data_IF_381364684560
#
_entry.id   IF_381364684560
#
_cell.length_a   1.000
_cell.length_b   1.000
_cell.length_c   1.000
_cell.angle_alpha   90.00
_cell.angle_beta   90.00
_cell.angle_gamma   90.00
#
_symmetry.space_group_name_H-M   'P 1'
#
loop_
_entity.id
_entity.type
_entity.pdbx_description
1 polymer ?
#
# COMPACT_ATOMS: atom_id res chain seq x y z
N UNK A 1 33.55 -66.12 15.89
CA UNK A 1 34.46 -65.06 14.65
C UNK A 1 33.62 -64.54 13.48
N UNK A 2 33.49 -63.78 13.57
CA UNK A 2 32.45 -62.70 12.67
C UNK A 2 30.96 -62.57 13.24
N UNK A 3 30.95 -61.44 14.34
CA UNK A 3 29.53 -60.22 14.26
C UNK A 3 30.42 -58.50 14.42
N UNK A 4 30.67 -58.17 13.44
CA UNK A 4 30.69 -56.99 13.33
C UNK A 4 30.28 -56.59 12.22
N UNK A 5 29.41 -56.02 11.96
CA UNK A 5 28.68 -54.93 11.21
C UNK A 5 27.58 -54.48 10.79
N UNK A 6 26.91 -53.80 11.60
CA UNK A 6 25.68 -53.36 11.58
C UNK A 6 25.35 -52.18 12.47
N UNK A 7 26.48 -51.41 12.00
CA UNK A 7 26.20 -49.76 12.99
C UNK A 7 26.61 -48.37 11.74
N UNK A 8 25.62 -48.36 10.91
CA UNK A 8 25.60 -47.34 9.97
C UNK A 8 24.26 -47.02 9.37
N UNK A 9 23.34 -46.36 10.19
CA UNK A 9 22.36 -46.23 10.11
C UNK A 9 21.83 -45.40 11.52
N UNK A 10 21.91 -43.92 11.08
CA UNK A 10 21.67 -42.75 12.16
C UNK A 10 22.57 -41.56 11.25
N UNK A 11 22.10 -40.75 10.54
CA UNK A 11 21.98 -39.58 10.01
C UNK A 11 21.05 -39.12 8.80
N UNK A 12 19.94 -39.56 9.16
CA UNK A 12 18.49 -38.92 8.20
C UNK A 12 18.06 -37.74 9.46
N UNK A 13 19.08 -37.08 9.75
CA UNK A 13 18.32 -35.71 10.29
C UNK A 13 17.13 -35.20 9.63
N UNK A 14 15.50 -35.39 10.03
CA UNK A 14 14.49 -34.97 8.97
C UNK A 14 14.82 -33.63 8.96
N UNK A 15 15.01 -33.24 8.09
CA UNK A 15 15.04 -31.62 7.62
C UNK A 15 13.38 -31.22 7.77
N UNK A 16 13.57 -30.51 9.00
CA UNK A 16 11.79 -29.88 8.77
C UNK A 16 11.54 -28.52 7.49
N UNK A 17 10.83 -29.50 6.78
CA UNK A 17 10.17 -28.49 5.51
C UNK A 17 9.65 -27.28 5.99
N UNK A 18 8.98 -27.39 6.87
CA UNK A 18 8.30 -26.31 7.45
C UNK A 18 9.31 -24.98 8.25
N UNK A 19 10.13 -25.61 8.78
CA UNK A 19 11.20 -24.55 9.23
C UNK A 19 12.51 -23.85 8.03
N UNK A 20 12.31 -24.53 6.81
CA UNK A 20 13.15 -23.86 5.65
C UNK A 20 12.26 -23.40 5.15
N UNK A 21 10.72 -23.58 5.02
CA UNK A 21 9.85 -22.75 4.20
C UNK A 21 9.80 -21.10 4.79
N UNK A 22 9.61 -21.42 5.93
CA UNK A 22 9.52 -20.27 6.65
C UNK A 22 10.96 -19.43 6.85
N UNK A 23 11.78 -19.88 7.01
CA UNK A 23 13.31 -18.92 6.84
C UNK A 23 13.14 -18.17 5.18
N UNK A 24 12.60 -19.11 4.18
CA UNK A 24 12.86 -18.37 2.91
C UNK A 24 11.92 -17.34 2.87
N UNK A 25 10.81 -17.76 3.58
CA UNK A 25 9.76 -16.47 3.66
C UNK A 25 10.07 -15.49 4.08
N UNK A 26 10.14 -15.54 5.49
CA UNK A 26 11.03 -14.67 6.43
C UNK A 26 12.41 -13.80 5.49
N UNK A 27 12.95 -14.31 5.06
CA UNK A 27 13.97 -13.76 3.82
C UNK A 27 13.38 -13.09 3.13
N UNK A 28 12.59 -13.33 2.06
CA UNK A 28 11.63 -12.74 1.23
C UNK A 28 11.14 -11.53 1.75
N UNK A 29 10.11 -11.94 2.49
CA UNK A 29 9.48 -10.51 3.45
C UNK A 29 10.01 -9.82 3.76
N UNK A 30 11.91 -10.25 4.63
CA UNK A 30 12.42 -8.85 4.67
C UNK A 30 12.70 -8.22 3.73
N UNK A 31 12.96 -9.05 2.80
CA UNK A 31 13.38 -8.17 1.47
C UNK A 31 12.90 -6.64 0.93
N UNK A 32 11.53 -7.58 0.81
CA UNK A 32 10.43 -6.99 0.24
C UNK A 32 9.80 -5.63 0.89
N UNK A 33 10.32 -6.36 2.84
CA UNK A 33 9.93 -5.14 3.71
C UNK A 33 11.23 -4.12 3.65
N UNK A 34 12.35 -4.32 3.48
CA UNK A 34 13.47 -3.42 3.21
C UNK A 34 13.11 -2.27 2.39
N UNK A 35 12.79 -2.88 1.04
CA UNK A 35 12.59 -1.93 -0.15
C UNK A 35 10.81 -1.55 -0.04
N UNK A 36 9.71 -1.69 0.99
CA UNK A 36 9.00 -0.54 1.00
C UNK A 36 9.47 0.26 2.44
N UNK A 37 10.34 -0.54 3.29
CA UNK A 37 11.19 0.49 4.39
C UNK A 37 12.06 1.75 3.57
N UNK A 38 12.91 1.53 3.02
CA UNK A 38 13.56 2.53 1.95
C UNK A 38 12.63 3.74 1.04
N UNK A 39 11.55 3.48 0.96
CA UNK A 39 10.51 4.29 0.48
C UNK A 39 9.49 5.18 1.65
N UNK A 40 9.51 5.15 2.81
CA UNK A 40 8.71 5.30 3.93
C UNK A 40 9.45 6.78 4.49
N UNK A 41 9.31 7.87 4.94
CA UNK A 41 9.79 8.56 5.91
C UNK A 41 9.98 8.05 7.39
N UNK A 42 10.89 8.35 7.88
CA UNK A 42 10.92 8.21 9.29
C UNK A 42 9.54 7.43 10.06
N UNK A 43 8.92 8.99 10.31
CA UNK A 43 7.88 8.86 10.92
C UNK A 43 6.47 8.35 10.63
N UNK A 44 6.37 7.98 8.57
CA UNK A 44 5.76 6.87 8.33
C UNK A 44 5.84 5.06 9.10
N UNK A 45 7.04 5.18 9.35
CA UNK A 45 7.59 3.52 9.65
C UNK A 45 7.16 3.48 10.91
N UNK A 46 7.19 4.31 12.08
CA UNK A 46 6.90 4.04 13.35
C UNK A 46 5.42 4.01 13.22
N UNK A 47 4.12 4.81 12.77
CA UNK A 47 2.91 4.59 12.92
C UNK A 47 2.96 3.27 12.09
N UNK A 48 3.76 2.33 11.06
CA UNK A 48 3.44 1.14 10.41
C UNK A 48 3.53 -0.22 11.41
N UNK A 49 4.57 0.32 12.32
CA UNK A 49 5.30 -0.51 13.70
C UNK A 49 3.78 -0.42 14.37
N UNK A 50 3.45 0.66 14.53
CA UNK A 50 2.19 0.71 15.73
C UNK A 50 1.26 -0.24 15.06
N UNK A 51 0.62 -0.39 13.85
CA UNK A 51 -0.29 -0.84 13.02
C UNK A 51 -0.12 -2.33 13.39
N UNK A 52 1.05 -3.31 13.67
CA UNK A 52 0.95 -4.45 13.75
C UNK A 52 1.52 -5.12 14.91
N UNK A 53 0.29 -4.71 15.84
CA UNK A 53 0.88 -5.09 17.39
C UNK A 53 0.78 -7.48 16.97
N UNK A 54 1.96 -7.86 17.76
CA UNK A 54 1.95 -9.06 17.50
C UNK A 54 2.90 -9.46 17.15
N UNK A 55 3.86 -8.78 15.97
CA UNK A 55 5.11 -9.46 14.76
C UNK A 55 6.17 -8.69 15.76
N UNK A 56 6.82 -8.90 16.68
CA UNK A 56 8.04 -9.22 16.96
C UNK A 56 8.91 -9.02 16.29
N UNK A 57 8.84 -9.91 15.28
CA UNK A 57 10.04 -10.00 14.33
C UNK A 57 9.63 -8.83 13.12
N UNK A 58 8.90 -8.56 12.44
CA UNK A 58 8.42 -7.29 12.02
C UNK A 58 8.73 -5.88 12.07
N UNK A 59 8.69 -6.03 13.62
CA UNK A 59 8.69 -4.49 14.31
C UNK A 59 10.38 -4.90 14.50
N UNK A 60 11.10 -5.65 14.56
CA UNK A 60 12.74 -5.95 14.67
C UNK A 60 13.09 -5.71 13.05
N UNK A 61 12.21 -6.57 12.02
CA UNK A 61 13.12 -5.71 10.72
C UNK A 61 12.66 -4.85 10.33
N UNK A 62 11.60 -3.93 10.74
CA UNK A 62 11.39 -2.58 10.79
C UNK A 62 12.14 -1.48 11.40
N UNK A 63 12.70 -1.91 12.66
CA UNK A 63 13.92 -1.06 13.96
C UNK A 63 15.02 -1.38 13.16
N UNK A 64 15.01 -2.38 12.45
CA UNK A 64 16.34 -3.41 12.72
C UNK A 64 17.05 -2.83 11.06
N UNK A 65 15.96 -2.40 10.42
CA UNK A 65 16.25 -2.45 8.13
C UNK A 65 16.51 -0.25 8.39
N UNK A 66 16.71 -0.18 9.41
CA UNK A 66 17.22 1.32 9.90
C UNK A 66 18.71 1.53 8.57
N UNK A 67 18.52 2.00 7.87
CA UNK A 67 20.11 2.93 7.92
C UNK A 67 20.15 3.92 8.26
N UNK A 68 19.82 3.61 9.59
CA UNK A 68 20.22 4.87 10.83
C UNK A 68 22.08 3.99 10.91
N UNK A 69 22.86 5.17 10.13
CA UNK A 69 24.24 5.40 10.59
C UNK A 69 24.11 5.24 12.15
N UNK A 70 24.72 4.05 12.75
CA UNK A 70 25.24 3.88 14.06
C UNK A 70 26.33 4.78 13.90
N UNK A 71 26.04 6.16 14.77
CA UNK A 71 26.96 7.30 14.37
C UNK A 71 28.27 6.20 15.67
N UNK A 72 28.69 5.87 15.51
CA UNK A 72 30.22 5.55 16.08
C UNK A 72 30.78 7.10 15.99
N UNK A 73 30.84 7.65 17.39
CA UNK A 73 31.75 8.94 16.89
C UNK A 73 32.79 9.10 16.50
N UNK A 74 33.59 7.84 16.25
CA UNK A 74 34.78 7.93 15.78
C UNK A 74 35.54 7.31 14.43
N UNK A 75 34.50 7.71 13.14
CA UNK A 75 34.99 7.11 12.19
C UNK A 75 33.82 8.30 11.08
N UNK A 76 34.52 9.17 10.53
CA UNK A 76 34.48 10.02 9.79
C UNK A 76 33.42 9.56 8.54
N UNK A 77 32.54 8.49 8.62
CA UNK A 77 31.86 8.04 7.07
C UNK A 77 30.66 8.58 6.74
N UNK A 78 31.37 9.67 5.98
CA UNK A 78 29.93 10.11 4.30
C UNK A 78 29.64 8.98 4.18
N UNK A 79 28.16 8.76 4.22
CA UNK A 79 27.21 7.70 3.76
C UNK A 79 26.78 8.67 2.68
N UNK A 80 27.26 8.44 1.70
CA UNK A 80 26.76 9.62 0.32
C UNK A 80 25.29 9.21 0.33
N UNK A 81 24.53 10.58 0.63
CA UNK A 81 22.91 10.19 0.31
C UNK A 81 22.98 10.29 -1.13
N UNK A 82 22.25 8.89 -1.14
CA UNK A 82 21.75 8.37 -2.73
C UNK A 82 21.13 9.40 -2.80
N UNK A 83 21.19 9.65 -4.36
CA UNK A 83 20.66 10.70 -5.12
C UNK A 83 18.89 10.23 -5.56
N UNK A 84 18.39 9.67 -4.10
CA UNK A 84 16.55 9.51 -4.06
C UNK A 84 15.89 10.62 -4.51
N UNK A 85 15.12 10.06 -5.27
CA UNK A 85 13.96 11.33 -5.99
C UNK A 85 12.66 10.56 -5.25
N UNK A 86 11.76 11.21 -4.22
CA UNK A 86 10.88 10.60 -3.61
C UNK A 86 9.39 12.24 -3.29
N UNK A 87 8.62 11.32 -3.82
CA UNK A 87 7.59 12.03 -4.18
C UNK A 87 6.02 11.44 -3.03
N UNK A 88 5.69 12.18 -2.35
CA UNK A 88 4.45 11.37 -1.25
C UNK A 88 3.19 12.31 -1.80
N UNK A 89 2.34 11.70 -1.49
CA UNK A 89 1.05 12.83 -2.34
C UNK A 89 -0.16 12.33 -1.28
N UNK A 90 -0.38 11.09 -0.72
CA UNK A 90 -0.84 10.30 0.51
C UNK A 90 -0.23 10.83 1.82
N UNK A 91 -1.38 11.61 2.88
CA UNK A 91 -0.88 12.26 4.00
C UNK A 91 -0.38 13.14 4.25
N UNK A 92 1.14 13.34 4.09
CA UNK A 92 1.59 14.87 4.34
C UNK A 92 2.90 14.78 2.79
N UNK A 93 1.69 15.59 2.65
CA UNK A 93 3.08 16.48 0.90
C UNK A 93 4.59 16.57 1.27
N UNK A 94 5.41 15.76 0.68
CA UNK A 94 6.60 15.64 0.96
C UNK A 94 7.35 15.80 -0.43
N UNK A 95 8.12 15.75 -1.01
CA UNK A 95 9.06 16.01 -2.77
C UNK A 95 10.13 16.04 -1.84
N UNK A 96 10.93 14.98 -2.12
CA UNK A 96 12.53 14.94 -2.06
C UNK A 96 12.79 14.75 -3.46
N UNK A 97 14.23 15.57 -3.91
CA UNK A 97 14.38 15.78 -5.07
C UNK A 97 16.06 15.32 -4.97
N UNK A 98 16.84 14.36 -5.57
CA UNK A 98 18.20 14.30 -5.23
C UNK A 98 18.80 14.42 -3.73
N UNK A 99 17.84 13.63 -2.75
CA UNK A 99 17.99 13.69 -1.82
C UNK A 99 17.99 15.08 -0.84
N UNK A 100 17.26 15.59 -1.36
CA UNK A 100 16.95 17.26 -0.85
C UNK A 100 15.31 17.54 -0.72
N UNK A 101 14.77 17.90 0.24
CA UNK A 101 12.74 18.85 0.63
C UNK A 101 13.11 19.69 -0.01
N UNK A 102 12.29 19.96 -1.04
CA UNK A 102 11.76 21.21 -2.15
C UNK A 102 10.57 21.96 -1.33
N UNK A 103 9.57 20.53 -0.74
CA UNK A 103 8.22 21.20 -0.81
C UNK A 103 7.98 22.27 0.13
N UNK A 104 8.99 23.01 1.10
CA UNK A 104 9.29 24.10 1.68
C UNK A 104 9.49 25.41 0.81
N UNK A 105 9.66 25.24 -0.49
CA UNK A 105 10.28 26.24 -1.88
C UNK A 105 9.05 26.34 -2.28
N UNK A 106 7.97 25.49 -2.37
CA UNK A 106 7.06 25.13 -3.19
C UNK A 106 5.67 27.05 -3.11
N UNK A 107 6.25 27.73 -4.11
CA UNK A 107 5.35 29.16 -3.99
C UNK A 107 4.05 29.40 -3.18
N UNK A 108 3.27 28.18 -3.12
CA UNK A 108 1.99 28.27 -2.07
C UNK A 108 1.28 27.40 -2.46
N UNK A 109 0.37 27.06 -2.02
CA UNK A 109 -0.82 25.65 -2.06
C UNK A 109 -1.25 25.70 -3.44
N UNK A 110 -1.70 26.17 -3.85
CA UNK A 110 -1.76 26.07 -5.43
C UNK A 110 -0.17 25.65 -5.83
N UNK A 111 1.15 25.82 -5.50
CA UNK A 111 2.09 25.13 -6.40
C UNK A 111 2.21 23.60 -5.93
N UNK A 112 1.64 23.44 -4.70
CA UNK A 112 1.76 21.77 -4.54
C UNK A 112 0.68 21.24 -5.27
N UNK A 113 -0.31 21.83 -5.45
CA UNK A 113 -1.32 21.23 -6.18
C UNK A 113 -1.18 21.15 -7.57
N UNK A 114 -0.28 22.25 -8.08
CA UNK A 114 0.07 21.73 -9.47
C UNK A 114 1.55 21.00 -9.50
N UNK A 115 2.10 21.09 -9.01
CA UNK A 115 2.71 19.79 -9.11
C UNK A 115 2.17 18.51 -8.88
N UNK A 116 1.46 18.02 -7.46
CA UNK A 116 0.59 16.74 -7.27
C UNK A 116 -0.37 17.00 -8.71
N UNK A 117 -1.14 17.29 -9.09
CA UNK A 117 -1.48 17.35 -10.55
C UNK A 117 -0.55 16.81 -12.00
N UNK A 118 0.52 17.55 -12.35
CA UNK A 118 1.25 16.84 -13.24
C UNK A 118 2.12 15.98 -12.62
N UNK A 119 2.34 15.64 -11.52
CA UNK A 119 2.92 14.14 -11.30
C UNK A 119 1.97 12.86 -11.16
N UNK A 120 1.39 13.20 -10.71
CA UNK A 120 -0.42 12.08 -11.28
C UNK A 120 -0.74 11.98 -12.33
N UNK A 121 -0.05 13.13 -13.36
CA UNK A 121 -0.17 12.83 -15.36
C UNK A 121 0.73 12.32 -15.73
N UNK A 122 1.64 12.14 -14.88
CA UNK A 122 2.91 11.24 -15.66
C UNK A 122 2.52 10.23 -16.48
N UNK A 123 3.09 10.28 -17.70
CA UNK A 123 4.20 10.52 -18.22
C UNK A 123 3.70 12.06 -19.26
N UNK A 124 2.49 12.00 -19.08
CA UNK A 124 1.22 12.83 -20.21
C UNK A 124 1.87 14.50 -20.10
N UNK A 125 1.83 14.81 -21.11
CA UNK A 125 2.32 16.81 -21.04
C UNK A 125 0.46 16.98 -20.45
N UNK A 126 0.76 18.40 -20.31
CA UNK A 126 -0.57 19.13 -19.86
C UNK A 126 -0.75 20.32 -20.02
N UNK A 127 -1.79 20.55 -21.05
CA UNK A 127 -2.43 21.98 -21.41
C UNK A 127 -1.84 23.17 -20.31
N UNK A 128 -1.74 24.52 -20.84
CA UNK A 128 -2.09 25.38 -19.95
C UNK A 128 -3.38 25.73 -19.69
N UNK A 129 -4.39 25.47 -20.32
CA UNK A 129 -5.60 25.65 -20.33
C UNK A 129 -6.63 24.71 -18.97
N UNK A 130 -5.50 23.44 -19.21
CA UNK A 130 -6.12 22.01 -17.96
C UNK A 130 -5.73 22.21 -17.07
N UNK A 131 -4.07 22.99 -16.68
CA UNK A 131 -3.61 23.16 -15.87
C UNK A 131 -4.38 24.35 -15.09
N UNK A 132 -5.19 25.39 -15.45
CA UNK A 132 -6.08 26.50 -14.71
C UNK A 132 -7.08 26.10 -14.16
N UNK A 133 -7.69 24.88 -15.38
CA UNK A 133 -8.67 24.43 -14.30
C UNK A 133 -8.79 23.40 -13.81
N UNK A 134 -7.17 22.95 -13.68
CA UNK A 134 -7.19 22.01 -12.22
C UNK A 134 -6.46 22.20 -10.81
N UNK A 135 -6.19 24.00 -11.30
CA UNK A 135 -5.33 24.74 -10.19
C UNK A 135 -6.89 25.74 -9.33
N UNK A 136 -7.70 25.81 -10.64
CA UNK A 136 -8.77 27.49 -10.18
C UNK A 136 -10.42 26.52 -10.28
N UNK A 137 -10.46 25.62 -11.10
CA UNK A 137 -11.62 25.07 -11.04
C UNK A 137 -12.96 26.10 -11.61
N UNK A 138 -12.39 26.51 -12.89
CA UNK A 138 -13.28 27.28 -13.93
C UNK A 138 -12.74 28.32 -14.08
N UNK A 139 -13.86 29.55 -14.98
CA UNK A 139 -13.24 30.65 -16.05
C UNK A 139 -11.93 30.94 -16.60
N UNK A 140 -11.28 30.42 -17.28
CA UNK A 140 -10.56 31.18 -18.18
C UNK A 140 -10.09 32.37 -18.31
N UNK A 141 -9.96 33.26 -17.19
CA UNK A 141 -9.80 34.85 -17.53
C UNK A 141 -8.30 34.90 -17.96
N UNK A 142 -8.21 36.06 -18.39
CA UNK A 142 -6.87 36.45 -18.94
C UNK A 142 -5.80 36.48 -17.43
N UNK A 143 -6.32 36.96 -16.46
CA UNK A 143 -5.67 37.33 -14.97
C UNK A 143 -5.27 35.83 -14.71
N UNK A 144 -5.76 34.63 -14.83
CA UNK A 144 -5.05 33.00 -14.57
C UNK A 144 -4.28 33.16 -15.37
N UNK A 145 -4.42 33.14 -16.75
CA UNK A 145 -2.85 32.75 -17.35
C UNK A 145 -1.88 33.36 -16.76
N UNK A 146 -2.06 34.49 -17.02
CA UNK A 146 -0.37 35.78 -16.05
C UNK A 146 -0.54 34.61 -14.84
N UNK A 147 -1.40 34.33 -13.54
CA UNK A 147 -0.97 33.94 -12.46
C UNK A 147 -0.24 32.81 -12.87
N UNK A 148 -0.92 31.96 -13.94
CA UNK A 148 -0.12 30.08 -14.26
C UNK A 148 1.03 30.16 -14.30
N UNK A 149 1.76 31.85 -14.88
CA UNK A 149 2.62 32.06 -16.05
C UNK A 149 3.74 32.21 -14.65
N UNK A 150 3.03 32.83 -13.65
CA UNK A 150 4.19 32.84 -12.65
C UNK A 150 4.09 31.74 -11.70
N UNK A 151 3.38 30.92 -11.39
CA UNK A 151 3.23 29.45 -10.21
C UNK A 151 4.28 29.00 -11.22
N UNK A 152 4.31 29.11 -12.48
CA UNK A 152 5.29 27.83 -12.68
C UNK A 152 6.51 28.25 -13.00
N UNK A 153 6.94 30.10 -12.73
CA UNK A 153 8.55 30.36 -12.52
C UNK A 153 8.65 29.71 -11.35
N UNK A 154 7.82 30.30 -10.48
CA UNK A 154 8.27 30.07 -9.19
C UNK A 154 8.34 28.50 -8.67
N UNK A 155 7.13 28.22 -9.12
CA UNK A 155 7.72 26.72 -8.89
C UNK A 155 8.98 25.43 -9.83
N UNK A 156 9.20 26.35 -10.92
CA UNK A 156 10.52 25.59 -11.88
C UNK A 156 11.59 25.91 -10.90
N UNK A 157 11.79 27.62 -10.03
CA UNK A 157 12.91 27.83 -9.39
C UNK A 157 12.77 26.72 -8.20
N UNK A 158 11.64 26.44 -7.39
CA UNK A 158 11.72 25.61 -6.23
C UNK A 158 12.58 24.09 -6.89
N UNK A 159 12.00 23.24 -8.01
CA UNK A 159 12.33 21.95 -8.62
C UNK A 159 13.19 21.78 -8.93
N UNK A 160 13.88 22.77 -9.97
CA UNK A 160 14.28 22.51 -11.12
C UNK A 160 13.31 22.45 -12.74
N UNK A 161 14.19 23.16 -13.57
CA UNK A 161 13.80 23.03 -14.61
C UNK A 161 14.01 21.64 -15.63
N UNK A 162 14.43 20.98 -15.54
CA UNK A 162 14.78 19.40 -15.72
C UNK A 162 13.64 18.83 -15.20
N UNK A 163 13.31 18.88 -13.98
CA UNK A 163 12.25 18.33 -13.32
C UNK A 163 10.70 18.88 -13.70
N UNK A 164 10.15 20.28 -14.05
CA UNK A 164 9.16 20.66 -14.42
C UNK A 164 9.77 21.28 -16.27
N UNK A 165 9.58 20.27 -17.02
CA UNK A 165 9.85 20.65 -18.42
C UNK A 165 8.57 21.46 -19.06
N UNK A 166 8.87 21.79 -20.68
CA UNK A 166 7.79 22.16 -21.75
C UNK A 166 7.59 23.69 -21.07
N UNK A 167 7.03 24.48 -22.24
CA UNK A 167 6.37 25.65 -22.31
C UNK A 167 4.87 25.84 -22.83
N UNK A 168 5.07 25.25 -23.75
CA UNK A 168 3.25 25.25 -24.07
C UNK A 168 1.80 23.85 -23.38
N UNK A 169 2.93 23.39 -23.17
CA UNK A 169 2.65 21.95 -22.73
C UNK A 169 3.33 21.81 -21.57
N UNK A 170 3.15 21.64 -20.42
CA UNK A 170 3.90 21.51 -18.75
C UNK A 170 4.05 19.98 -18.70
N UNK A 171 4.81 18.91 -18.31
CA UNK A 171 5.59 17.94 -17.84
C UNK A 171 6.16 18.25 -16.88
N UNK A 172 5.76 16.73 -16.06
CA UNK A 172 7.13 16.42 -14.85
C UNK A 172 7.78 15.25 -15.48
N UNK A 173 9.13 15.09 -15.10
CA UNK A 173 10.45 14.66 -15.62
C UNK A 173 11.15 14.16 -14.34
N UNK A 174 10.78 12.55 -14.22
CA UNK A 174 11.92 12.38 -13.10
C UNK A 174 12.26 11.33 -13.07
N UNK A 175 13.79 10.77 -12.39
CA UNK A 175 14.64 10.16 -12.79
C UNK A 175 13.71 8.42 -12.69
N UNK A 176 14.23 7.67 -13.52
CA UNK A 176 13.67 6.12 -13.73
C UNK A 176 13.59 5.53 -12.32
N UNK A 177 14.52 5.85 -11.73
CA UNK A 177 13.94 5.63 -9.85
C UNK A 177 13.98 6.07 -8.76
N UNK A 178 12.56 7.06 -9.22
CA UNK A 178 12.00 8.11 -8.55
C UNK A 178 10.84 7.14 -8.00
N UNK A 179 10.34 7.74 -6.96
CA UNK A 179 9.71 6.66 -6.13
C UNK A 179 8.23 8.00 -5.81
N UNK A 180 7.10 7.36 -6.50
CA UNK A 180 5.70 8.17 -6.11
C UNK A 180 4.94 6.92 -5.61
N UNK A 181 4.47 7.74 -4.31
CA UNK A 181 3.93 6.51 -3.45
C UNK A 181 2.16 6.01 -3.76
N UNK A 182 1.62 7.34 -4.81
CA UNK A 182 0.72 6.71 -5.15
C UNK A 182 0.80 5.75 -6.54
N UNK A 183 2.27 5.85 -7.38
CA UNK A 183 2.22 4.32 -8.13
C UNK A 183 3.30 3.46 -7.94
N UNK A 184 3.66 3.72 -6.17
CA UNK A 184 3.78 2.17 -5.87
C UNK A 184 2.84 1.73 -5.32
N UNK A 185 2.13 2.37 -4.46
CA UNK A 185 0.90 1.73 -3.98
C UNK A 185 -0.21 1.32 -5.17
N UNK A 186 -0.32 1.64 -6.32
CA UNK A 186 -1.23 0.78 -7.50
C UNK A 186 -0.40 -0.18 -8.20
N UNK A 187 0.92 -0.60 -7.98
CA UNK A 187 2.09 -1.27 -9.06
C UNK A 187 1.81 -2.33 -7.66
N UNK A 188 1.91 -2.39 -5.71
CA UNK A 188 1.91 -2.87 -5.31
C UNK A 188 0.43 -3.66 -5.14
N UNK A 189 -0.97 -3.23 -5.35
CA UNK A 189 -1.82 -3.66 -5.31
C UNK A 189 -1.87 -4.89 -6.59
N UNK A 190 -1.29 -4.18 -7.80
CA UNK A 190 -1.23 -5.03 -8.98
C UNK A 190 -0.36 -6.05 -8.60
N UNK A 191 0.58 -6.30 -7.92
CA UNK A 191 1.84 -7.56 -7.37
C UNK A 191 0.98 -8.28 -6.32
N UNK A 192 -0.05 -7.67 -5.64
CA UNK A 192 -0.18 -8.24 -4.24
C UNK A 192 -1.63 -9.14 -5.19
N UNK A 193 -2.25 -9.00 -6.07
CA UNK A 193 -3.31 -9.75 -6.85
C UNK A 193 -2.93 -10.56 -7.22
N UNK A 194 -2.00 -10.18 -8.02
CA UNK A 194 -1.58 -11.53 -8.81
C UNK A 194 -0.72 -12.52 -8.37
N UNK A 195 -0.08 -12.42 -7.19
CA UNK A 195 0.25 -13.12 -6.10
C UNK A 195 -0.47 -13.91 -5.76
N UNK A 196 -1.77 -13.53 -5.02
CA UNK A 196 -3.12 -14.18 -4.25
C UNK A 196 -3.41 -15.02 -5.49
N UNK A 197 -3.58 -15.11 -7.05
CA UNK A 197 -4.00 -15.69 -7.80
C UNK A 197 -3.12 -17.07 -7.85
N UNK A 198 -1.87 -16.38 -7.71
CA UNK A 198 -0.80 -17.53 -7.93
C UNK A 198 -0.57 -18.64 -6.68
N UNK A 199 -1.17 -18.24 -5.59
CA UNK A 199 -1.45 -18.96 -4.07
C UNK A 199 0.02 -18.60 -3.19
N UNK A 200 0.77 -17.15 -3.87
CA UNK A 200 2.05 -16.98 -3.56
C UNK A 200 1.88 -15.91 -2.00
N UNK A 201 1.47 -16.70 -0.84
CA UNK A 201 0.61 -15.70 -0.01
C UNK A 201 1.54 -14.73 0.78
N UNK A 202 3.21 -15.06 0.52
CA UNK A 202 3.93 -14.81 1.62
C UNK A 202 4.17 -13.08 0.77
N UNK A 203 4.44 -13.26 -0.50
CA UNK A 203 4.19 -12.31 -1.25
C UNK A 203 3.26 -10.98 -1.72
N UNK A 204 2.07 -12.07 -1.76
CA UNK A 204 0.94 -11.32 -1.38
C UNK A 204 0.47 -10.33 -0.56
N UNK A 205 0.97 -11.01 0.51
CA UNK A 205 1.10 -10.20 2.13
C UNK A 205 1.93 -8.55 2.45
N UNK A 206 2.94 -9.27 1.72
CA UNK A 206 3.88 -7.98 1.75
C UNK A 206 3.67 -6.86 0.68
N UNK A 207 3.08 -7.29 -0.71
CA UNK A 207 2.83 -6.05 -1.39
C UNK A 207 1.05 -5.90 -0.97
N UNK A 208 0.53 -6.47 -0.62
CA UNK A 208 -1.02 -5.92 -0.14
C UNK A 208 -0.74 -4.85 1.32
N UNK A 209 0.32 -5.49 2.29
CA UNK A 209 0.46 -4.53 3.44
C UNK A 209 0.73 -3.16 2.70
N UNK A 210 2.01 -2.67 1.45
CA UNK A 210 2.81 -1.71 1.25
C UNK A 210 1.18 -1.12 0.09
N UNK A 211 0.57 -1.43 -0.45
CA UNK A 211 -0.53 -0.77 -0.99
C UNK A 211 -1.76 -0.32 -0.06
N UNK A 212 -2.13 -0.78 1.10
CA UNK A 212 -3.20 -0.53 2.26
C UNK A 212 -2.01 0.66 2.77
N UNK A 213 -1.10 0.51 3.05
CA UNK A 213 -0.46 1.34 3.80
C UNK A 213 -0.58 2.85 2.88
N UNK A 214 -0.26 2.90 1.88
CA UNK A 214 -0.57 4.38 1.04
C UNK A 214 -1.89 4.52 1.15
N UNK A 215 -2.42 3.71 0.14
CA UNK A 215 -4.30 4.18 0.41
C UNK A 215 -5.06 4.27 1.44
N UNK A 216 -4.53 3.75 2.59
CA UNK A 216 -5.33 4.20 4.00
C UNK A 216 -5.25 5.77 4.27
N UNK A 217 -4.39 6.37 3.43
CA UNK A 217 -4.22 8.26 3.99
C UNK A 217 -4.78 9.02 2.84
N UNK A 218 -5.15 9.93 3.46
CA UNK A 218 -6.11 10.62 2.56
C UNK A 218 -4.88 11.43 1.41
N UNK A 219 -5.49 11.51 0.08
CA UNK A 219 -4.45 12.38 -0.67
C UNK A 219 -5.07 13.66 -1.09
N UNK A 220 -3.79 14.17 -0.69
CA UNK A 220 -3.76 16.07 -0.34
C UNK A 220 -4.72 16.16 0.82
N UNK A 221 -4.49 16.09 1.95
CA UNK A 221 -5.74 16.19 2.92
C UNK A 221 -5.81 17.85 3.10
N UNK A 222 -4.91 18.48 2.79
CA UNK A 222 -5.41 20.31 3.26
C UNK A 222 -5.98 20.78 1.54
N UNK A 223 -6.53 19.87 0.96
CA UNK A 223 -8.00 20.41 -0.27
C UNK A 223 -8.51 19.90 -0.58
N UNK A 224 -9.29 20.33 -0.81
CA UNK A 224 -11.06 19.38 -0.58
C UNK A 224 -11.59 19.46 -1.97
N UNK A 225 -11.74 21.32 -2.37
CA UNK A 225 -12.60 22.14 -3.70
C UNK A 225 -11.99 21.63 -5.00
N UNK A 226 -11.25 20.00 -5.56
CA UNK A 226 -10.60 20.37 -6.97
C UNK A 226 -11.70 19.09 -7.33
N UNK A 227 -12.40 19.09 -8.41
CA UNK A 227 -12.83 17.65 -8.86
C UNK A 227 -12.13 16.80 -9.47
N UNK A 228 -10.82 17.32 -10.02
CA UNK A 228 -9.96 15.93 -10.30
C UNK A 228 -9.40 15.32 -9.10
N UNK A 229 -9.25 15.95 -8.09
CA UNK A 229 -8.89 15.29 -7.02
C UNK A 229 -9.77 14.32 -6.13
N UNK A 230 -11.63 14.09 -6.48
CA UNK A 230 -12.20 13.43 -5.60
C UNK A 230 -11.94 12.29 -6.94
N UNK A 231 -12.01 12.18 -7.81
CA UNK A 231 -11.81 11.43 -9.20
C UNK A 231 -10.46 10.33 -8.81
N UNK A 232 -9.63 10.94 -8.23
CA UNK A 232 -8.13 10.05 -7.81
C UNK A 232 -8.20 9.41 -6.19
N UNK A 233 -9.19 10.54 -5.24
CA UNK A 233 -9.17 9.59 -4.05
C UNK A 233 -10.50 8.07 -3.98
N UNK A 234 -11.68 8.22 -5.52
CA UNK A 234 -12.45 7.06 -5.48
C UNK A 234 -11.45 6.13 -6.13
N UNK A 235 -10.65 6.37 -6.66
CA UNK A 235 -9.52 5.73 -7.84
C UNK A 235 -8.71 5.31 -5.99
N UNK A 236 -8.16 5.90 -5.37
CA UNK A 236 -7.37 4.98 -3.94
C UNK A 236 -8.53 4.49 -2.85
N UNK A 237 -9.58 4.84 -3.22
CA UNK A 237 -10.38 4.12 -2.16
C UNK A 237 -10.99 2.24 -2.74
N UNK A 238 -10.93 2.66 -4.43
CA UNK A 238 -10.75 1.54 -4.89
C UNK A 238 -9.94 0.39 -4.59
N UNK A 239 -8.68 1.05 -4.62
CA UNK A 239 -7.56 0.43 -4.63
C UNK A 239 -7.23 -0.47 -2.91
N UNK A 240 -8.07 0.54 -1.84
CA UNK A 240 -7.80 0.23 -0.43
C UNK A 240 -8.39 -0.85 -0.12
N UNK A 241 -9.58 -0.97 -0.79
CA UNK A 241 -10.91 -2.12 -1.07
C UNK A 241 -10.01 -3.31 -1.38
N UNK A 242 -9.23 -3.42 -3.01
CA UNK A 242 -8.61 -4.21 -3.09
C UNK A 242 -7.30 -4.59 -2.21
N UNK A 243 -6.76 -3.62 -2.12
CA UNK A 243 -5.65 -3.94 -1.07
C UNK A 243 -6.17 -4.44 0.44
N UNK A 244 -6.77 -4.54 1.31
CA UNK A 244 -7.47 -4.89 2.30
C UNK A 244 -8.03 -6.67 1.73
N UNK A 245 -8.41 -6.58 0.73
CA UNK A 245 -8.98 -8.08 0.06
C UNK A 245 -7.99 -8.80 0.00
N UNK A 246 -6.49 -8.55 -0.57
CA UNK A 246 -5.80 -9.30 -1.09
C UNK A 246 -4.77 -9.47 0.38
N UNK A 247 -4.76 -8.61 1.25
CA UNK A 247 -4.12 -8.81 2.02
C UNK A 247 -4.98 -9.96 3.19
N UNK A 248 -6.28 -9.82 3.73
CA UNK A 248 -7.15 -10.65 4.17
C UNK A 248 -6.82 -11.99 3.48
N UNK A 249 -6.75 -11.97 2.25
CA UNK A 249 -6.96 -13.19 1.41
C UNK A 249 -5.19 -13.82 2.22
N UNK A 250 -4.37 -13.47 1.85
CA UNK A 250 -3.10 -13.67 1.90
C UNK A 250 -2.72 -14.16 3.50
N UNK A 251 -3.43 -13.17 4.67
CA UNK A 251 -3.44 -14.02 5.57
C UNK A 251 -4.17 -15.40 5.87
N UNK A 252 -5.10 -15.52 5.37
CA UNK A 252 -5.73 -16.98 5.10
C UNK A 252 -5.23 -17.90 4.64
N UNK A 253 -4.39 -17.79 3.80
CA UNK A 253 -3.62 -18.58 2.83
C UNK A 253 -2.38 -18.90 3.93
N UNK A 254 -1.90 -17.97 4.77
CA UNK A 254 -0.19 -18.18 5.19
C UNK A 254 -1.30 -18.91 6.77
N UNK A 255 -2.25 -18.51 7.42
CA UNK A 255 -2.47 -19.01 8.12
C UNK A 255 -2.14 -19.17 9.53
N UNK A 256 -2.10 -19.80 10.96
CA UNK A 256 -1.51 -19.42 12.09
C UNK A 256 -2.04 -18.23 12.69
N UNK A 257 -1.06 -17.37 13.21
CA UNK A 257 -1.06 -16.01 13.65
C UNK A 257 -2.04 -14.92 12.56
N UNK A 258 -1.12 -15.56 11.31
CA UNK A 258 -1.88 -14.38 10.18
C UNK A 258 -3.46 -14.08 10.48
N UNK A 259 -4.33 -15.24 10.04
CA UNK A 259 -5.86 -15.20 10.78
C UNK A 259 -6.27 -14.37 11.64
N UNK A 260 -5.88 -13.58 12.43
CA UNK A 260 -6.09 -12.41 12.96
C UNK A 260 -6.10 -11.30 12.31
N UNK A 261 -5.30 -11.35 11.15
CA UNK A 261 -4.73 -9.97 10.20
C UNK A 261 -5.63 -10.15 9.28
N UNK A 262 -6.39 -11.72 9.07
CA UNK A 262 -7.30 -11.19 8.14
C UNK A 262 -9.11 -10.56 8.44
N UNK A 263 -9.29 -11.53 9.56
CA UNK A 263 -10.29 -10.54 10.17
C UNK A 263 -10.10 -9.25 10.51
N UNK A 264 -9.02 -8.70 10.59
CA UNK A 264 -9.13 -7.42 11.08
C UNK A 264 -9.54 -6.51 10.15
N UNK A 265 -8.97 -6.92 8.54
CA UNK A 265 -8.44 -6.46 7.07
C UNK A 265 -10.55 -6.61 6.75
N UNK A 266 -10.76 -7.83 6.81
CA UNK A 266 -12.26 -8.14 6.05
C UNK A 266 -12.99 -7.05 7.21
N UNK A 267 -12.79 -6.73 8.43
CA UNK A 267 -13.73 -5.67 9.20
C UNK A 267 -13.53 -4.70 8.46
N UNK A 268 -12.47 -3.88 8.23
CA UNK A 268 -11.94 -2.86 8.11
C UNK A 268 -12.71 -2.81 6.54
N UNK A 269 -12.82 -3.32 5.71
CA UNK A 269 -13.55 -3.54 3.73
C UNK A 269 -14.71 -3.32 4.05
N UNK A 270 -15.65 -4.16 5.34
CA UNK A 270 -16.77 -4.28 5.18
C UNK A 270 -17.25 -3.09 6.26
N UNK A 271 -16.15 -2.08 7.52
CA UNK A 271 -16.87 -0.74 7.93
C UNK A 271 -16.83 0.11 6.14
N UNK A 272 -15.82 0.14 5.64
CA UNK A 272 -15.28 1.17 4.10
C UNK A 272 -16.62 1.13 3.12
N UNK A 273 -16.60 -0.48 2.77
CA UNK A 273 -17.41 -0.57 1.99
C UNK A 273 -18.26 -1.88 1.87
N UNK A 274 -19.47 -1.29 2.94
CA UNK A 274 -20.65 -2.31 3.48
C UNK A 274 -20.95 -3.50 2.20
N UNK A 275 -21.34 -2.90 0.74
CA UNK A 275 -21.55 -3.56 0.14
C UNK A 275 -20.63 -4.97 -0.67
N UNK A 276 -19.59 -4.89 0.03
CA UNK A 276 -18.34 -5.57 -0.93
C UNK A 276 -18.76 -7.17 -0.17
N UNK A 277 -19.40 -8.26 -1.21
CA UNK A 277 -19.43 -9.29 -0.95
C UNK A 277 -18.15 -10.07 -0.54
N UNK A 278 -16.81 -9.80 -1.09
CA UNK A 278 -15.96 -10.76 -0.43
C UNK A 278 -15.51 -10.20 0.75
N UNK A 279 -15.32 -9.25 0.79
CA UNK A 279 -15.20 -8.97 2.55
C UNK A 279 -16.06 -9.81 3.82
N UNK A 280 -17.24 -10.02 3.29
CA UNK A 280 -17.94 -10.99 4.09
C UNK A 280 -17.74 -12.43 3.83
N UNK A 281 -17.64 -12.96 3.08
CA UNK A 281 -16.58 -13.98 2.94
C UNK A 281 -15.26 -14.28 2.83
N UNK A 282 -14.31 -12.75 3.32
CA UNK A 282 -12.88 -13.57 4.13
C UNK A 282 -13.39 -13.18 5.61
N UNK A 283 -14.63 -12.56 5.92
CA UNK A 283 -14.17 -12.26 7.42
C UNK A 283 -15.42 -13.82 7.75
N UNK A 284 -15.87 -14.26 7.19
CA UNK A 284 -16.38 -15.99 7.74
C UNK A 284 -15.30 -16.81 7.52
N UNK A 285 -14.70 -17.15 6.14
CA UNK A 285 -13.56 -17.71 6.54
C UNK A 285 -12.64 -17.44 7.45
N UNK A 286 -11.67 -15.99 7.68
CA UNK A 286 -11.43 -16.27 9.04
C UNK A 286 -11.71 -16.47 10.50
N UNK A 287 -12.88 -15.90 10.85
CA UNK A 287 -13.65 -16.39 12.18
C UNK A 287 -13.87 -18.07 12.18
N UNK A 288 -14.24 -18.91 11.22
CA UNK A 288 -14.35 -19.91 10.90
C UNK A 288 -12.75 -20.86 11.38
N UNK A 289 -11.82 -20.35 10.50
CA UNK A 289 -10.76 -20.91 10.97
C UNK A 289 -10.32 -20.59 12.44
N UNK A 290 -10.77 -19.37 12.89
CA UNK A 290 -10.45 -19.57 14.40
C UNK A 290 -11.26 -19.97 15.34
N UNK A 291 -12.54 -20.95 15.04
CA UNK A 291 -13.28 -21.99 15.54
C UNK A 291 -14.55 -21.03 15.83
N UNK A 292 -15.01 -19.84 15.50
CA UNK A 292 -15.66 -18.55 15.49
C UNK A 292 -16.85 -19.23 14.64
N UNK A 293 -17.30 -20.43 14.27
CA UNK A 293 -17.88 -20.76 13.33
C UNK A 293 -19.50 -20.33 13.70
N UNK A 294 -20.43 -19.93 14.99
CA UNK A 294 -21.12 -19.06 14.92
C UNK A 294 -21.34 -17.27 14.99
N UNK A 295 -20.20 -16.92 15.18
CA UNK A 295 -20.03 -15.43 14.76
C UNK A 295 -19.78 -15.00 12.81
N UNK A 296 -19.29 -16.42 12.63
CA UNK A 296 -19.63 -16.47 10.77
C UNK A 296 -21.02 -16.93 10.08
N UNK A 297 -21.30 -17.74 10.70
CA UNK A 297 -22.94 -17.67 10.17
C UNK A 297 -23.88 -16.23 10.39
N UNK A 298 -23.67 -15.79 11.48
CA UNK A 298 -23.83 -14.66 12.02
C UNK A 298 -23.86 -13.06 10.31
N UNK A 299 -22.50 -13.45 10.38
CA UNK A 299 -21.46 -12.45 9.05
C UNK A 299 -22.40 -12.73 8.06
N UNK A 300 -22.89 -14.13 7.95
CA UNK A 300 -23.85 -13.95 6.54
C UNK A 300 -25.20 -13.92 6.69
N UNK A 301 -25.54 -13.77 7.66
CA UNK A 301 -27.43 -12.95 7.82
C UNK A 301 -26.84 -11.49 7.91
N UNK A 302 -26.02 -10.96 8.05
CA UNK A 302 -25.52 -9.82 8.11
C UNK A 302 -25.78 -9.16 6.75
N UNK A 303 -24.99 -10.35 5.69
CA UNK A 303 -24.60 -9.79 3.95
C UNK A 303 -26.04 -10.12 3.81
N UNK A 304 -26.78 -10.60 4.00
CA UNK A 304 -28.49 -11.09 3.53
C UNK A 304 -28.93 -9.70 3.67
N UNK A 305 -28.58 -9.38 4.72
CA UNK A 305 -29.53 -8.07 5.24
C UNK A 305 -29.33 -7.33 4.77
N UNK A 306 -28.17 -6.48 4.40
CA UNK A 306 -27.63 -5.20 4.02
C UNK A 306 -27.77 -5.53 2.67
N UNK A 307 -27.19 -6.61 1.47
CA UNK A 307 -27.58 -6.83 0.38
C UNK A 307 -29.42 -6.64 -0.44
N UNK A 308 -30.09 -7.27 0.73
CA UNK A 308 -31.56 -7.13 0.36
C UNK A 308 -31.95 -5.84 0.58
N UNK A 309 -31.98 -4.60 1.91
CA UNK A 309 -32.17 -3.79 2.23
C UNK A 309 -31.49 -2.57 0.72
N UNK A 310 -30.47 -2.80 0.88
CA UNK A 310 -30.16 -1.14 0.20
C UNK A 310 -29.63 -1.46 -1.27
N UNK A 311 -29.88 -2.72 -1.65
CA UNK A 311 -30.00 -3.58 -3.25
C UNK A 311 -31.52 -4.53 -3.55
N UNK A 312 -31.68 -5.07 -3.04
CA UNK A 312 -32.96 -5.83 -2.97
C UNK A 312 -32.20 -7.00 -3.55
N UNK A 313 -31.29 -7.46 -3.61
CA UNK A 313 -30.91 -8.84 -3.60
C UNK A 313 -30.40 -9.75 -2.85
N UNK A 314 -30.62 -11.08 -3.03
CA UNK A 314 -29.80 -11.95 -2.21
C UNK A 314 -27.81 -12.17 -2.06
N UNK A 315 -27.49 -12.53 -1.46
CA UNK A 315 -25.89 -13.04 -0.87
C UNK A 315 -25.63 -13.82 -2.59
N UNK A 316 -24.41 -13.13 -3.24
CA UNK A 316 -23.93 -14.11 -4.11
C UNK A 316 -23.61 -15.33 -4.14
N UNK A 317 -23.75 -16.32 -5.47
CA UNK A 317 -22.84 -17.90 -5.18
C UNK A 317 -21.63 -18.06 -4.04
N UNK A 318 -20.87 -17.03 -3.96
CA UNK A 318 -19.15 -17.30 -3.18
C UNK A 318 -19.38 -17.36 -1.88
N UNK A 319 -20.45 -16.53 -1.46
CA UNK A 319 -20.75 -16.16 0.15
C UNK A 319 -21.31 -17.51 0.81
N UNK A 320 -22.92 -18.24 -0.66
CA UNK A 320 -23.75 -19.13 -0.13
C UNK A 320 -22.82 -20.48 -0.02
N UNK A 321 -21.76 -20.41 -0.79
CA UNK A 321 -20.86 -21.86 -0.91
C UNK A 321 -20.17 -21.86 0.65
N UNK A 322 -19.60 -21.10 0.77
CA UNK A 322 -18.79 -20.44 2.23
C UNK A 322 -20.24 -21.28 3.27
N UNK A 323 -20.73 -20.46 3.76
CA UNK A 323 -22.54 -20.63 4.42
C UNK A 323 -22.58 -22.10 4.32
N UNK A 324 -22.87 -22.80 3.19
CA UNK A 324 -23.14 -24.25 3.34
C UNK A 324 -22.18 -24.90 3.89
N UNK A 325 -20.73 -24.44 3.27
CA UNK A 325 -19.79 -25.14 3.68
C UNK A 325 -19.50 -25.42 5.23
N UNK A 326 -19.74 -24.46 6.13
CA UNK A 326 -19.93 -24.13 7.74
C UNK A 326 -21.08 -24.79 8.23
N UNK A 327 -21.71 -25.22 7.72
CA UNK A 327 -23.60 -25.66 8.02
C UNK A 327 -22.68 -27.21 7.73
N UNK A 328 -22.31 -27.74 7.23
CA UNK A 328 -22.15 -29.01 6.65
C UNK A 328 -20.74 -29.53 7.25
N UNK A 329 -20.00 -28.88 7.81
CA UNK A 329 -19.15 -29.50 9.28
C UNK A 329 -19.15 -29.72 10.77
N UNK A 330 -20.59 -29.43 10.69
CA UNK A 330 -20.79 -29.08 12.32
C UNK A 330 -22.53 -29.89 12.33
N UNK A 331 -22.57 -30.42 11.77
CA UNK A 331 -23.81 -31.65 11.35
C UNK A 331 -23.39 -32.81 10.78
#
# INVERSE_FOLDING_TARGET
MLLDDLDQSDDLVARDPVGELGMVAAEMLQREVDELILGLAADDLAALACDLPGHGWVSRAIVGSRPFAYVDRNVGVRLERADNTYVQLCGRFVVELRGRRVEQRFPSRQGRVLFAYLVLQRPRAVGRGELIEAIWAGDLTANRASALTVLLSKLRAAVGADVLAGRGSVYVVLPPDARVDVEQALAALHRAESAVVQGEWARAWSAALCARYVTARPLLPDHDDLPWLDLWRRRLDDALDGALEAYAAACLGLGGTEIAGAERAARRLLEHNPLRETGYGLLMQALAARGNVAEALHVYERARTVLRDELGIPPGPAIHEIHTALLGRHG
#
